data_IF_372763554883
#
_entry.id   IF_372763554883
#
_cell.length_a   1.000
_cell.length_b   1.000
_cell.length_c   1.000
_cell.angle_alpha   90.00
_cell.angle_beta   90.00
_cell.angle_gamma   90.00
#
_symmetry.space_group_name_H-M   'P 1'
#
loop_
_entity.id
_entity.type
_entity.pdbx_description
1 polymer ?
#
# COMPACT_ATOMS: atom_id res chain seq x y z
N UNK A 1 0.24 -3.74 -13.43
CA UNK A 1 0.57 -3.87 -12.30
C UNK A 1 1.37 -2.59 -12.17
N UNK A 2 1.08 -2.24 -10.82
CA UNK A 2 1.89 -1.04 -10.15
C UNK A 2 2.89 -1.32 -8.94
N UNK A 3 4.06 -0.76 -9.05
CA UNK A 3 5.04 -1.04 -7.71
C UNK A 3 4.33 -0.79 -6.76
N UNK A 4 3.06 -0.02 -6.14
CA UNK A 4 2.54 0.82 -5.24
C UNK A 4 1.93 -0.66 -4.79
N UNK A 5 1.20 -1.52 -5.55
CA UNK A 5 0.08 -2.32 -5.43
C UNK A 5 1.11 -3.72 -4.77
N UNK A 6 1.92 -3.67 -4.47
CA UNK A 6 3.40 -4.60 -4.18
C UNK A 6 3.19 -4.43 -2.49
N UNK A 7 3.32 -3.02 -2.15
CA UNK A 7 3.29 -2.33 -0.79
C UNK A 7 1.84 -2.20 -0.17
N UNK A 8 1.22 -1.46 -0.79
CA UNK A 8 -0.42 -1.71 -0.11
C UNK A 8 -1.28 -2.99 -0.12
N UNK A 9 -1.65 -3.24 1.10
CA UNK A 9 -2.61 -4.70 1.61
C UNK A 9 -3.84 -4.10 1.34
N UNK A 10 -4.22 -3.40 1.80
CA UNK A 10 -5.62 -3.02 1.88
C UNK A 10 -6.56 -1.73 0.98
N UNK A 11 -5.47 -1.57 -0.17
CA UNK A 11 -5.85 -1.09 -1.70
C UNK A 11 -7.56 -2.15 -1.99
N UNK A 12 -7.86 -1.76 -2.77
CA UNK A 12 -9.09 -2.15 -4.02
C UNK A 12 -8.15 -2.55 -5.18
N UNK A 13 -7.20 -3.79 -5.19
CA UNK A 13 -6.77 -3.90 -6.62
C UNK A 13 -7.57 -4.73 -7.64
N UNK A 14 -6.94 -4.08 -9.03
CA UNK A 14 -8.04 -4.74 -10.43
C UNK A 14 -7.12 -4.52 -11.10
N UNK A 15 -7.35 -5.41 -12.14
CA UNK A 15 -7.16 -5.41 -13.52
C UNK A 15 -7.72 -4.21 -14.23
N UNK A 16 -6.30 -3.09 -15.06
CA UNK A 16 -7.08 -2.17 -15.78
C UNK A 16 -7.49 -2.59 -17.14
N UNK A 17 -7.33 -3.86 -17.91
CA UNK A 17 -7.95 -4.07 -18.85
C UNK A 17 -9.48 -4.51 -18.75
N UNK A 18 -9.58 -5.07 -17.33
CA UNK A 18 -11.03 -5.78 -17.56
C UNK A 18 -12.00 -4.52 -17.01
N UNK A 19 -12.51 -3.44 -17.31
CA UNK A 19 -13.60 -2.43 -17.53
C UNK A 19 -14.75 -3.09 -16.67
N UNK A 20 -15.38 -4.23 -16.80
CA UNK A 20 -16.26 -4.80 -15.79
C UNK A 20 -16.29 -5.56 -14.39
N UNK A 21 -15.18 -5.45 -14.23
CA UNK A 21 -14.53 -6.13 -12.91
C UNK A 21 -14.71 -4.53 -11.90
N UNK A 22 -13.63 -3.86 -12.88
CA UNK A 22 -13.31 -2.28 -12.35
C UNK A 22 -14.97 -1.21 -11.91
N UNK A 23 -15.98 -2.01 -13.06
CA UNK A 23 -17.13 -1.54 -12.69
C UNK A 23 -17.69 -1.63 -11.42
N UNK A 24 -17.55 -2.53 -11.67
CA UNK A 24 -18.57 -3.73 -10.17
C UNK A 24 -17.83 -3.72 -8.86
N UNK A 25 -16.80 -3.35 -8.76
CA UNK A 25 -15.60 -3.11 -7.73
C UNK A 25 -15.98 -1.75 -7.14
N UNK A 26 -16.20 -0.31 -8.65
CA UNK A 26 -16.99 0.86 -7.85
C UNK A 26 -18.17 0.81 -7.22
N UNK A 27 -19.07 0.36 -7.92
CA UNK A 27 -20.38 -0.22 -7.11
C UNK A 27 -20.35 -0.47 -6.10
N UNK A 28 -20.12 -1.56 -5.74
CA UNK A 28 -19.73 -2.50 -4.65
C UNK A 28 -19.49 -1.68 -3.45
N UNK A 29 -18.20 -0.72 -4.05
CA UNK A 29 -17.58 0.64 -2.48
C UNK A 29 -18.34 1.26 -2.24
N UNK A 30 -19.77 1.69 -3.69
CA UNK A 30 -20.40 2.91 -3.38
C UNK A 30 -21.67 2.47 -2.43
N UNK A 31 -22.08 1.17 -2.47
CA UNK A 31 -23.18 0.65 -2.41
C UNK A 31 -23.22 -0.26 -0.81
N UNK A 32 -22.05 -0.74 -0.92
CA UNK A 32 -22.03 -1.20 0.96
C UNK A 32 -20.96 -0.71 1.36
N UNK A 33 -22.02 -0.14 2.65
CA UNK A 33 -21.16 0.99 3.57
C UNK A 33 -20.37 0.29 4.49
N UNK A 34 -20.22 -0.89 4.30
CA UNK A 34 -18.77 -1.57 5.38
C UNK A 34 -17.78 -1.98 4.66
N UNK A 35 -17.34 -1.85 3.32
CA UNK A 35 -16.54 -1.98 2.74
C UNK A 35 -15.70 -0.76 2.53
N UNK A 36 -16.65 1.07 2.37
CA UNK A 36 -16.18 2.08 2.29
C UNK A 36 -15.23 2.40 3.58
N UNK A 37 -16.32 1.77 4.92
CA UNK A 37 -15.39 2.13 6.10
C UNK A 37 -14.22 0.96 6.33
N UNK A 38 -14.21 -0.08 5.73
CA UNK A 38 -13.05 -0.95 6.03
C UNK A 38 -11.92 -0.15 5.61
N UNK A 39 -12.08 -0.04 4.12
CA UNK A 39 -11.16 0.90 3.33
C UNK A 39 -10.85 1.72 3.80
N UNK A 40 -11.45 2.76 4.52
CA UNK A 40 -11.09 3.97 4.79
C UNK A 40 -10.12 3.74 6.43
N UNK A 41 -10.83 3.29 7.43
CA UNK A 41 -10.61 2.56 8.00
C UNK A 41 -8.55 1.95 8.16
N UNK A 42 -8.66 0.90 7.45
CA UNK A 42 -7.23 0.44 7.13
C UNK A 42 -6.61 1.29 6.46
N UNK A 43 -7.04 1.75 5.28
CA UNK A 43 -6.39 2.45 4.47
C UNK A 43 -5.42 3.97 5.04
N UNK A 44 -6.16 4.90 6.10
CA UNK A 44 -5.98 5.58 6.52
C UNK A 44 -4.37 4.79 7.79
N UNK A 45 -4.14 3.81 8.04
CA UNK A 45 -3.66 3.00 9.33
C UNK A 45 -2.30 3.03 8.49
N UNK A 46 -2.51 2.32 7.31
CA UNK A 46 -1.49 1.20 6.57
C UNK A 46 -0.35 2.53 5.80
N UNK A 47 -0.77 4.23 5.22
CA UNK A 47 -0.60 5.34 5.01
C UNK A 47 0.20 5.75 5.96
N UNK A 48 -0.23 6.23 7.31
CA UNK A 48 0.02 6.48 8.68
C UNK A 48 1.90 5.37 8.88
N UNK A 49 1.19 4.05 8.79
CA UNK A 49 2.36 3.23 9.33
C UNK A 49 3.85 3.47 8.11
N UNK A 50 3.44 4.09 6.80
CA UNK A 50 4.73 4.38 5.81
C UNK A 50 5.05 5.14 5.70
N UNK A 51 5.90 5.75 6.82
CA UNK A 51 6.51 6.74 6.99
C UNK A 51 8.08 7.08 6.16
N UNK A 52 8.37 8.09 5.35
CA UNK A 52 9.84 8.15 4.63
C UNK A 52 11.07 8.20 5.98
N UNK A 53 10.64 8.52 6.72
CA UNK A 53 12.05 8.56 7.77
C UNK A 53 12.19 6.97 8.31
N UNK A 54 10.97 5.99 8.61
CA UNK A 54 11.36 4.55 8.24
C UNK A 54 12.34 3.93 7.92
N UNK A 55 12.14 4.20 6.40
CA UNK A 55 12.53 3.76 4.91
C UNK A 55 14.02 4.34 5.15
N UNK A 56 14.45 5.75 5.10
CA UNK A 56 15.73 6.24 5.37
C UNK A 56 16.17 6.27 6.21
N UNK A 57 15.98 5.91 7.59
CA UNK A 57 16.92 5.52 8.84
C UNK A 57 17.14 3.74 8.10
N UNK A 58 16.50 2.59 7.65
CA UNK A 58 16.87 1.65 6.94
C UNK A 58 17.42 1.75 5.91
N UNK A 59 17.81 1.94 5.24
CA UNK A 59 18.78 1.99 4.09
C UNK A 59 19.97 2.72 4.92
N UNK A 60 19.90 3.66 5.92
CA UNK A 60 21.25 4.37 6.24
C UNK A 60 21.62 2.87 7.26
N UNK A 61 21.30 2.18 7.78
CA UNK A 61 21.70 1.51 8.58
C UNK A 61 22.41 0.14 7.98
N UNK A 62 21.81 -0.03 6.62
CA UNK A 62 22.03 -1.20 5.92
C UNK A 62 23.55 -0.35 5.55
N UNK A 63 23.40 0.93 4.85
CA UNK A 63 24.79 1.21 4.51
C UNK A 63 25.82 0.84 5.45
N UNK A 64 25.60 1.50 6.61
CA UNK A 64 26.53 1.39 8.39
C UNK A 64 27.23 -0.29 8.54
N UNK A 65 26.33 -0.71 8.01
CA UNK A 65 26.38 -2.38 8.45
C UNK A 65 27.57 -2.65 7.24
N UNK A 66 27.23 -2.04 5.86
CA UNK A 66 28.07 -3.11 4.63
C UNK A 66 29.47 -1.71 5.11
N UNK A 67 29.56 -0.80 5.41
CA UNK A 67 30.72 -0.26 5.76
C UNK A 67 31.41 -0.48 6.92
N UNK A 68 31.08 -0.89 8.33
CA UNK A 68 31.76 -1.61 8.84
C UNK A 68 32.05 -2.74 9.14
N UNK A 69 31.82 -3.62 8.06
CA UNK A 69 32.37 -5.15 7.51
C UNK A 69 33.38 -5.09 7.00
N UNK A 70 33.88 -3.92 6.05
CA UNK A 70 35.14 -3.46 5.41
C UNK A 70 36.36 -3.08 6.26
N UNK A 71 36.09 -3.30 7.68
CA UNK A 71 37.25 -3.13 8.90
C UNK A 71 37.23 -4.00 9.63
#
# INVERSE_FOLDING_TARGET
>A
QSGVAEVLRHALKVDFWDIDALSDAIYGLLHYEALSKMFILHGKEEVNSMKWDDSAIKVRLVYEMALSREN
#
